data_IF_726924040446
#
_entry.id   IF_726924040446
#
_cell.length_a   1.000
_cell.length_b   1.000
_cell.length_c   1.000
_cell.angle_alpha   90.00
_cell.angle_beta   90.00
_cell.angle_gamma   90.00
#
_symmetry.space_group_name_H-M   'P 1'
#
loop_
_entity.id
_entity.type
_entity.pdbx_description
1 polymer ?
#
# COMPACT_ATOMS: atom_id res chain seq x y z
N UNK A 1 -0.34 7.22 -7.07
CA UNK A 1 1.05 5.75 -7.67
C UNK A 1 0.46 5.04 -6.94
N UNK A 2 0.72 3.85 -7.28
CA UNK A 2 0.22 2.39 -6.76
C UNK A 2 1.73 1.25 -7.26
N UNK A 3 2.31 0.37 -6.25
CA UNK A 3 3.59 -0.11 -6.33
C UNK A 3 2.40 -1.54 -6.46
N UNK A 4 2.76 -2.79 -7.14
CA UNK A 4 1.98 -3.68 -7.28
C UNK A 4 3.60 -4.89 -6.47
N UNK A 5 2.56 -5.50 -5.13
CA UNK A 5 3.46 -6.80 -4.70
C UNK A 5 2.86 -8.04 -4.75
N UNK A 6 3.59 -8.75 -4.44
CA UNK A 6 3.09 -10.38 -4.43
C UNK A 6 3.09 -11.09 -3.23
N UNK A 7 2.28 -11.09 -2.24
CA UNK A 7 1.90 -11.65 -0.76
C UNK A 7 1.34 -12.93 -1.26
N UNK A 8 2.02 -13.98 -0.64
CA UNK A 8 1.17 -15.25 -0.58
C UNK A 8 -0.20 -14.84 0.79
N UNK A 9 -0.05 -14.42 1.50
CA UNK A 9 -1.28 -14.17 2.23
C UNK A 9 -1.53 -12.76 2.11
N UNK A 10 -2.00 -12.50 1.27
CA UNK A 10 -2.82 -11.15 1.11
C UNK A 10 -3.97 -10.58 1.93
N UNK A 11 -4.05 -9.16 2.33
CA UNK A 11 -5.33 -9.01 2.72
C UNK A 11 -6.62 -9.34 1.97
N UNK A 12 -8.05 -9.94 2.20
CA UNK A 12 -9.08 -9.53 1.78
C UNK A 12 -10.10 -8.75 0.89
N UNK A 13 -9.29 -7.69 2.42
CA UNK A 13 -10.15 -6.11 1.91
C UNK A 13 -9.37 -5.01 2.34
N UNK A 14 -9.14 -3.79 2.10
CA UNK A 14 -8.18 -3.34 2.15
C UNK A 14 -7.66 -2.86 3.56
N UNK A 15 -6.08 -2.87 4.09
CA UNK A 15 -5.63 -3.00 5.29
C UNK A 15 -4.41 -2.05 5.11
N UNK A 16 -4.47 -1.30 6.30
CA UNK A 16 -3.03 -0.75 6.62
C UNK A 16 -1.48 -1.83 6.65
N UNK A 17 -0.68 -1.52 6.00
CA UNK A 17 0.68 -2.15 6.50
C UNK A 17 0.69 -2.71 8.28
N UNK A 18 0.37 -1.82 8.70
CA UNK A 18 0.13 -1.71 10.32
C UNK A 18 -0.69 -3.03 10.80
N UNK A 19 -1.87 -2.79 10.09
CA UNK A 19 -2.72 -3.89 10.66
C UNK A 19 -2.20 -4.99 10.11
N UNK A 20 -1.99 -5.20 8.84
CA UNK A 20 -1.56 -6.55 8.14
C UNK A 20 -0.85 -7.55 9.39
N UNK A 21 0.42 -6.62 9.47
CA UNK A 21 1.32 -7.33 10.28
C UNK A 21 1.17 -7.05 12.24
N UNK A 22 0.48 -6.91 12.19
CA UNK A 22 0.76 -6.69 13.77
C UNK A 22 1.27 -8.18 14.02
N UNK A 23 2.11 -7.84 15.30
CA UNK A 23 2.45 -9.31 15.78
C UNK A 23 3.09 -9.78 14.97
N UNK A 24 3.59 -9.77 13.50
CA UNK A 24 3.90 -10.92 12.78
C UNK A 24 4.55 -9.64 12.49
N UNK A 25 6.25 -10.87 11.37
CA UNK A 25 7.40 -10.51 10.77
C UNK A 25 7.11 -10.11 9.35
N UNK A 26 7.44 -8.77 9.02
CA UNK A 26 6.99 -7.96 7.96
C UNK A 26 7.69 -8.82 6.52
N UNK A 27 6.94 -8.85 5.72
CA UNK A 27 7.74 -9.67 4.76
C UNK A 27 8.78 -9.16 3.77
N UNK A 28 9.77 -9.47 3.13
CA UNK A 28 10.43 -8.73 2.75
C UNK A 28 10.65 -7.82 1.41
N UNK A 29 9.00 -8.29 0.63
CA UNK A 29 8.74 -7.09 -0.41
C UNK A 29 7.98 -6.03 0.09
N UNK A 30 7.19 -6.39 1.25
CA UNK A 30 6.99 -4.86 2.10
C UNK A 30 7.75 -4.45 2.44
N UNK A 31 9.02 -4.62 3.30
CA UNK A 31 10.01 -3.78 3.57
C UNK A 31 10.78 -3.22 2.08
N UNK A 32 11.00 -3.59 1.06
CA UNK A 32 11.01 -3.00 -0.01
C UNK A 32 10.36 -1.75 -0.27
N UNK A 33 9.29 -1.71 -0.23
CA UNK A 33 8.25 -0.80 -0.76
C UNK A 33 8.57 0.60 0.59
N UNK A 34 8.80 0.23 1.98
CA UNK A 34 8.82 0.63 2.67
C UNK A 34 9.88 2.10 2.55
N UNK A 35 9.86 3.28 2.38
CA UNK A 35 10.05 4.43 2.18
C UNK A 35 10.66 4.57 0.50
N UNK A 36 9.96 4.12 -0.11
CA UNK A 36 9.36 4.09 -1.37
C UNK A 36 8.78 5.89 -1.76
N UNK A 37 9.39 6.61 -2.27
CA UNK A 37 9.26 8.01 -2.83
C UNK A 37 8.44 8.13 -3.76
N UNK A 38 7.41 8.62 -3.69
CA UNK A 38 6.14 8.77 -4.24
C UNK A 38 5.77 10.25 -4.83
N UNK A 39 5.24 10.57 -5.90
CA UNK A 39 5.19 11.58 -6.64
C UNK A 39 3.47 11.97 -6.28
N UNK A 40 3.13 13.09 -6.46
CA UNK A 40 2.01 13.67 -5.66
C UNK A 40 1.46 14.40 -7.18
N UNK A 41 1.02 13.65 -8.26
CA UNK A 41 0.92 14.48 -9.79
C UNK A 41 -0.27 15.76 -9.09
N UNK A 42 -1.20 15.99 -8.25
CA UNK A 42 -1.71 16.90 -8.14
C UNK A 42 -0.73 18.40 -7.43
N UNK A 43 0.17 17.99 -7.11
CA UNK A 43 0.89 19.40 -6.24
C UNK A 43 2.06 19.04 -6.93
N UNK A 44 2.79 17.99 -7.51
CA UNK A 44 4.29 17.83 -7.89
C UNK A 44 5.26 17.67 -7.16
N UNK A 45 4.68 17.45 -5.88
CA UNK A 45 5.69 17.31 -4.49
C UNK A 45 5.67 15.73 -4.30
N UNK A 46 7.22 15.62 -4.00
CA UNK A 46 7.77 14.01 -3.64
C UNK A 46 7.26 13.62 -2.58
N UNK A 47 6.85 12.71 -1.76
CA UNK A 47 6.95 12.47 -0.67
C UNK A 47 7.32 11.35 -0.31
N UNK A 48 7.54 10.82 0.99
CA UNK A 48 8.28 9.40 1.40
C UNK A 48 7.14 8.92 2.44
N UNK A 49 6.94 7.45 2.00
CA UNK A 49 6.55 6.90 3.04
C UNK A 49 6.92 6.14 4.39
N UNK A 50 6.48 6.95 5.07
CA UNK A 50 7.09 6.42 6.18
C UNK A 50 6.77 5.59 7.31
N UNK A 51 5.52 6.06 7.46
CA UNK A 51 4.18 5.41 8.53
C UNK A 51 3.68 4.25 8.07
N UNK A 52 3.70 3.31 8.87
CA UNK A 52 2.89 1.64 7.96
C UNK A 52 1.32 2.14 8.37
N UNK A 53 1.11 2.72 9.27
CA UNK A 53 -0.27 3.27 9.58
C UNK A 53 -1.05 3.97 8.00
N UNK A 54 -0.38 4.41 7.25
CA UNK A 54 -0.40 4.88 6.20
C UNK A 54 -0.74 4.58 4.98
N UNK A 55 0.28 3.45 5.32
CA UNK A 55 0.52 2.68 3.63
C UNK A 55 -0.71 1.40 3.62
N UNK A 56 -1.35 1.75 2.84
CA UNK A 56 -2.46 0.74 2.59
C UNK A 56 -1.97 -0.41 1.46
N UNK A 57 -2.40 -2.03 1.84
CA UNK A 57 -2.43 -3.09 0.62
C UNK A 57 -3.79 -3.56 0.00
N UNK A 58 -4.16 -3.32 -0.55
CA UNK A 58 -5.12 -3.46 -1.01
C UNK A 58 -5.50 -4.42 -2.20
N UNK A 59 -6.25 -5.50 -2.28
CA UNK A 59 -6.01 -6.90 -2.77
C UNK A 59 -6.39 -6.42 -4.08
N UNK A 60 -5.97 -7.27 -5.06
CA UNK A 60 -5.90 -7.25 -6.91
C UNK A 60 -7.79 -7.22 -7.19
N UNK A 61 -8.29 -8.26 -6.80
CA UNK A 61 -9.66 -8.29 -7.09
C UNK A 61 -10.54 -7.68 -6.91
N UNK A 62 -10.27 -6.89 -5.35
CA UNK A 62 -10.80 -4.97 -5.56
C UNK A 62 -10.49 -3.80 -6.63
N UNK A 63 -9.24 -4.19 -7.02
CA UNK A 63 -8.91 -3.23 -7.94
C UNK A 63 -9.49 -3.17 -9.42
N UNK A 64 -10.53 -3.68 -9.41
CA UNK A 64 -11.32 -3.21 -10.50
C UNK A 64 -13.08 -2.81 -10.45
N UNK A 65 -13.28 -2.15 -9.15
CA UNK A 65 -14.31 -1.33 -8.61
C UNK A 65 -13.85 -0.12 -8.30
N UNK A 66 -13.44 0.65 -9.41
CA UNK A 66 -13.25 2.18 -9.42
C UNK A 66 -14.68 3.04 -8.49
N UNK A 67 -14.69 3.62 -7.82
CA UNK A 67 -15.29 4.56 -7.99
C UNK A 67 -14.97 5.45 -9.11
N UNK A 68 -16.10 5.77 -9.78
CA UNK A 68 -15.89 7.06 -10.71
C UNK A 68 -15.99 8.57 -9.51
N UNK A 69 -14.95 9.03 -9.12
CA UNK A 69 -14.98 10.26 -8.83
C UNK A 69 -16.27 11.20 -9.82
N UNK A 70 -17.46 11.16 -9.85
CA UNK A 70 -18.51 11.76 -10.42
C UNK A 70 -17.41 13.89 -9.84
#
# INVERSE_FOLDING_TARGET
MRVRIYLNDGPVEKKSIAEMFQGAPVPPQVSAIQRHKTLCLKTGKIFIQEKDEHIFLVPTSVMGVLPKFS
#
